data_IF_262035242138
#
_entry.id   IF_262035242138
#
_cell.length_a   1.000
_cell.length_b   1.000
_cell.length_c   1.000
_cell.angle_alpha   90.00
_cell.angle_beta   90.00
_cell.angle_gamma   90.00
#
_symmetry.space_group_name_H-M   'P 1'
#
loop_
_entity.id
_entity.type
_entity.pdbx_description
1 polymer ?
#
# COMPACT_ATOMS: atom_id res chain seq x y z
N UNK A 1 -14.72 3.96 10.27
CA UNK A 1 -13.87 4.31 8.93
C UNK A 1 -15.09 4.87 8.11
N UNK A 2 -15.13 6.37 7.18
CA UNK A 2 -15.89 6.07 5.81
C UNK A 2 -15.18 5.14 5.43
N UNK A 3 -15.62 4.30 4.23
CA UNK A 3 -15.65 2.98 3.39
C UNK A 3 -15.35 4.03 2.22
N UNK A 4 -13.85 4.11 1.19
CA UNK A 4 -13.17 4.36 0.39
C UNK A 4 -12.89 3.41 -0.78
N UNK A 5 -13.38 2.41 -0.49
CA UNK A 5 -13.27 1.15 -1.34
C UNK A 5 -14.29 0.08 -1.00
N UNK A 6 -14.33 -1.14 -2.22
CA UNK A 6 -15.16 -2.17 -2.31
C UNK A 6 -14.39 -3.19 -3.08
N UNK A 7 -13.94 -4.49 -2.30
CA UNK A 7 -13.25 -5.39 -3.07
C UNK A 7 -14.28 -6.61 -3.32
N UNK A 8 -14.33 -7.69 -4.69
CA UNK A 8 -14.77 -8.62 -4.81
C UNK A 8 -14.23 -9.43 -5.25
N UNK A 9 -14.41 -10.67 -4.91
CA UNK A 9 -13.99 -11.61 -6.21
C UNK A 9 -14.53 -12.03 -7.47
N UNK A 10 -13.96 -11.79 -8.47
CA UNK A 10 -14.40 -12.12 -9.92
C UNK A 10 -15.04 -13.21 -10.19
N UNK A 11 -16.29 -13.46 -10.36
CA UNK A 11 -17.56 -14.46 -10.34
C UNK A 11 -18.33 -14.56 -11.76
N UNK A 12 -17.27 -13.64 -12.63
CA UNK A 12 -17.88 -13.21 -13.82
C UNK A 12 -19.81 -12.39 -14.19
N UNK A 13 -19.83 -11.85 -13.02
CA UNK A 13 -20.79 -10.90 -12.72
C UNK A 13 -20.29 -9.69 -13.60
N UNK A 14 -21.67 -9.01 -14.51
CA UNK A 14 -21.45 -8.01 -15.03
C UNK A 14 -21.59 -6.25 -13.88
N UNK A 15 -22.07 -7.20 -13.01
CA UNK A 15 -22.85 -5.86 -12.23
C UNK A 15 -22.06 -5.77 -10.73
N UNK A 16 -21.26 -4.81 -10.29
CA UNK A 16 -20.52 -4.77 -8.63
C UNK A 16 -21.49 -3.60 -7.95
N UNK A 17 -21.37 -3.19 -6.62
CA UNK A 17 -22.00 -2.51 -5.94
C UNK A 17 -21.56 -1.88 -4.70
N UNK A 18 -21.29 -0.26 -4.41
CA UNK A 18 -20.19 0.12 -3.95
C UNK A 18 -20.97 1.11 -2.95
N UNK A 19 -20.61 1.35 -1.59
CA UNK A 19 -21.35 2.03 0.00
C UNK A 19 -20.70 3.55 -0.23
N UNK A 20 -19.76 3.57 -0.75
CA UNK A 20 -19.14 5.46 -0.42
C UNK A 20 -19.68 6.36 -1.73
N UNK A 21 -19.54 7.20 -0.61
CA UNK A 21 -20.15 8.78 -1.41
C UNK A 21 -19.03 9.00 -2.30
N UNK A 22 -19.22 9.99 -3.85
CA UNK A 22 -18.43 10.04 -4.81
C UNK A 22 -19.09 11.77 -5.19
N UNK A 23 -17.91 12.71 -5.54
CA UNK A 23 -18.54 14.03 -6.63
C UNK A 23 -19.03 13.95 -7.58
N UNK A 24 -18.25 13.07 -8.02
CA UNK A 24 -18.45 12.61 -10.02
C UNK A 24 -17.90 11.12 -10.44
N UNK A 25 -18.94 10.18 -11.22
CA UNK A 25 -18.97 9.59 -11.48
C UNK A 25 -17.34 8.88 -12.10
N UNK A 26 -16.64 10.29 -12.52
CA UNK A 26 -15.23 9.98 -13.00
C UNK A 26 -14.17 9.88 -11.78
N UNK A 27 -14.41 10.26 -10.32
CA UNK A 27 -14.28 9.86 -9.58
C UNK A 27 -13.83 8.38 -8.87
N UNK A 28 -14.99 7.61 -9.28
CA UNK A 28 -14.71 6.14 -9.18
C UNK A 28 -14.37 5.16 -10.08
N UNK A 29 -13.25 4.73 -9.73
CA UNK A 29 -12.07 3.69 -10.47
C UNK A 29 -12.32 2.38 -10.01
N UNK A 30 -11.88 1.38 -10.89
CA UNK A 30 -12.02 -0.04 -10.66
C UNK A 30 -11.26 -0.82 -11.66
N UNK A 31 -10.24 -1.46 -10.91
CA UNK A 31 -9.11 -2.15 -10.91
C UNK A 31 -9.57 -3.73 -10.88
N UNK A 32 -9.24 -4.49 -12.29
CA UNK A 32 -9.06 -6.43 -11.65
C UNK A 32 -7.39 -6.63 -12.20
N UNK A 33 -7.64 -7.60 -10.82
CA UNK A 33 -6.08 -8.09 -10.54
C UNK A 33 -5.21 -7.52 -10.16
N UNK A 34 -5.51 -5.95 -9.82
CA UNK A 34 -4.47 -5.10 -9.67
C UNK A 34 -3.98 -3.87 -11.02
N UNK A 35 -4.94 -4.65 -12.08
CA UNK A 35 -4.87 -3.43 -13.04
C UNK A 35 -5.62 -2.27 -13.23
N UNK A 36 -5.79 -1.48 -13.33
CA UNK A 36 -7.11 -0.06 -13.71
C UNK A 36 -7.96 -0.73 -15.33
N UNK A 37 -9.21 -0.16 -14.75
CA UNK A 37 -9.80 -0.31 -16.01
C UNK A 37 -10.96 0.88 -15.98
N UNK A 38 -10.72 1.15 -17.43
CA UNK A 38 -11.92 2.00 -17.60
C UNK A 38 -13.35 1.55 -18.87
N UNK A 39 -13.18 0.43 -18.21
CA UNK A 39 -14.32 -0.46 -19.51
C UNK A 39 -15.75 -0.87 -18.40
N UNK A 40 -15.89 -0.02 -17.54
CA UNK A 40 -17.19 0.26 -16.94
C UNK A 40 -18.17 1.70 -16.99
N UNK A 41 -19.27 1.51 -16.88
CA UNK A 41 -20.41 3.03 -16.31
C UNK A 41 -21.00 2.36 -14.72
N UNK A 42 -21.47 3.59 -14.70
CA UNK A 42 -22.18 4.04 -13.44
C UNK A 42 -23.20 4.15 -14.01
N UNK A 43 -24.77 3.40 -14.48
CA UNK A 43 -25.70 3.67 -14.59
C UNK A 43 -26.40 4.74 -13.51
N UNK A 44 -26.93 5.76 -14.58
CA UNK A 44 -28.06 6.54 -13.76
C UNK A 44 -28.84 6.57 -12.77
N UNK A 45 -29.74 5.37 -12.94
CA UNK A 45 -30.80 4.46 -12.34
C UNK A 45 -29.83 4.05 -11.01
N UNK A 46 -28.58 3.66 -10.94
CA UNK A 46 -28.28 2.86 -10.24
C UNK A 46 -26.77 3.45 -9.54
N UNK A 47 -26.67 4.98 -9.12
CA UNK A 47 -25.32 4.99 -8.64
C UNK A 47 -24.30 4.53 -8.16
N UNK A 48 -24.80 3.59 -7.10
CA UNK A 48 -23.54 3.30 -6.37
C UNK A 48 -23.28 1.16 -7.17
N UNK A 49 -23.87 1.47 -8.42
CA UNK A 49 -22.98 0.26 -9.13
C UNK A 49 -22.42 0.44 -10.29
N UNK A 50 -21.18 -0.66 -10.47
CA UNK A 50 -20.58 -0.47 -11.89
C UNK A 50 -21.16 -1.04 -12.51
N UNK A 51 -21.43 -1.00 -13.75
CA UNK A 51 -21.47 -2.08 -14.86
C UNK A 51 -20.32 -2.07 -15.91
N UNK A 52 -19.73 -3.42 -15.92
CA UNK A 52 -18.65 -3.77 -16.88
C UNK A 52 -19.17 -3.48 -18.24
N UNK A 53 -18.63 -3.28 -19.06
CA UNK A 53 -19.18 -3.30 -20.92
C UNK A 53 -18.79 -4.96 -21.23
N UNK A 54 -20.04 -5.33 -21.93
CA UNK A 54 -20.39 -6.46 -22.19
C UNK A 54 -19.15 -7.55 -22.87
N UNK A 55 -18.03 -7.00 -23.65
CA UNK A 55 -16.86 -7.52 -23.86
C UNK A 55 -15.95 -7.44 -23.21
N UNK A 56 -15.79 -6.92 -21.52
CA UNK A 56 -14.85 -7.00 -20.34
C UNK A 56 -15.17 -7.49 -19.20
N UNK A 57 -16.31 -8.23 -19.11
CA UNK A 57 -16.50 -8.58 -17.86
C UNK A 57 -16.06 -9.59 -17.31
N UNK A 58 -15.28 -9.42 -16.60
CA UNK A 58 -13.72 -10.61 -15.61
C UNK A 58 -14.43 -11.35 -15.45
N UNK A 59 -14.06 -12.48 -16.03
CA UNK A 59 -14.54 -13.92 -15.78
C UNK A 59 -14.21 -14.35 -14.50
N UNK A 60 -14.95 -15.44 -14.32
CA UNK A 60 -14.66 -16.54 -12.73
C UNK A 60 -13.50 -16.54 -12.65
N UNK A 61 -12.84 -16.41 -11.15
CA UNK A 61 -11.28 -16.22 -10.75
C UNK A 61 -10.44 -15.48 -11.44
N UNK A 62 -10.92 -14.45 -12.62
CA UNK A 62 -9.99 -13.31 -13.19
C UNK A 62 -9.23 -12.45 -12.12
N UNK A 63 -9.48 -12.94 -10.54
CA UNK A 63 -8.62 -12.01 -9.77
C UNK A 63 -9.66 -11.03 -9.10
N UNK A 64 -9.05 -10.68 -7.92
CA UNK A 64 -10.00 -9.47 -7.25
C UNK A 64 -10.11 -8.25 -8.06
N UNK A 65 -11.73 -7.78 -8.02
CA UNK A 65 -12.26 -6.42 -8.30
C UNK A 65 -12.02 -5.79 -7.23
N UNK A 66 -11.09 -4.34 -7.58
CA UNK A 66 -11.40 -3.10 -6.30
C UNK A 66 -12.17 -1.70 -7.34
N UNK A 67 -13.31 -1.61 -6.47
CA UNK A 67 -13.80 -0.55 -7.06
C UNK A 67 -13.35 0.78 -5.77
N UNK A 68 -12.75 1.86 -6.26
CA UNK A 68 -12.74 2.48 -5.45
C UNK A 68 -12.46 4.71 -5.52
N UNK A 69 -12.67 5.18 -5.00
CA UNK A 69 -12.52 6.28 -4.79
C UNK A 69 -11.32 6.65 -5.27
N UNK A 70 -11.48 8.13 -6.12
CA UNK A 70 -9.88 8.96 -6.21
C UNK A 70 -10.58 10.50 -7.05
N UNK A 71 -10.50 11.26 -6.14
CA UNK A 71 -11.27 12.33 -6.20
C UNK A 71 -10.22 13.40 -6.58
N UNK A 72 -10.86 14.43 -7.29
CA UNK A 72 -9.65 15.17 -8.23
C UNK A 72 -8.98 15.95 -7.49
N UNK A 73 -7.86 16.13 -7.27
CA UNK A 73 -7.21 17.44 -6.07
C UNK A 73 -6.56 18.35 -7.47
N UNK A 74 -6.78 18.47 -8.46
CA UNK A 74 -6.19 18.98 -9.49
C UNK A 74 -6.77 20.75 -9.56
N UNK A 75 -8.28 21.03 -9.02
CA UNK A 75 -9.20 21.97 -9.51
C UNK A 75 -9.90 21.52 -8.34
N UNK A 76 -10.96 22.85 -7.80
CA UNK A 76 -12.01 22.87 -6.65
C UNK A 76 -13.23 22.93 -7.61
N UNK A 77 -14.00 22.10 -6.88
CA UNK A 77 -15.19 21.87 -7.47
C UNK A 77 -16.24 23.28 -8.15
N UNK A 78 -15.95 24.06 -7.60
CA UNK A 78 -16.66 25.34 -7.59
C UNK A 78 -15.33 26.57 -7.19
N UNK A 79 -15.46 27.24 -8.12
CA UNK A 79 -15.18 28.53 -7.88
C UNK A 79 -15.34 29.98 -7.49
N UNK A 80 -15.12 30.41 -6.54
CA UNK A 80 -15.69 31.97 -6.12
C UNK A 80 -15.14 33.02 -6.65
N UNK A 81 -15.46 33.73 -7.42
CA UNK A 81 -15.35 35.54 -7.86
C UNK A 81 -15.89 36.44 -7.11
N UNK A 82 -15.28 37.44 -6.83
CA UNK A 82 -15.36 38.35 -6.09
C UNK A 82 -16.71 39.27 -6.99
N UNK A 83 -18.03 39.23 -5.95
CA UNK A 83 -19.33 39.91 -6.36
C UNK A 83 -20.67 38.73 -6.86
N UNK A 84 -19.54 37.25 -7.14
CA UNK A 84 -20.70 36.08 -7.24
C UNK A 84 -21.13 35.34 -6.40
N UNK A 85 -22.52 35.38 -6.41
CA UNK A 85 -23.49 34.53 -4.83
C UNK A 85 -23.01 33.31 -4.83
N UNK A 86 -22.35 33.26 -3.59
CA UNK A 86 -22.10 31.73 -3.35
C UNK A 86 -23.56 30.83 -2.80
N UNK A 87 -22.96 29.96 -3.32
CA UNK A 87 -24.55 28.55 -3.75
C UNK A 87 -23.88 27.59 -1.94
N UNK A 88 -25.02 27.28 -1.48
CA UNK A 88 -24.29 26.66 -0.27
C UNK A 88 -23.82 24.92 -0.98
N UNK A 89 -24.69 24.45 -1.84
CA UNK A 89 -23.99 23.59 -3.00
C UNK A 89 -22.78 23.90 -3.00
N UNK A 90 -22.60 24.53 -3.78
CA UNK A 90 -20.81 24.59 -4.31
C UNK A 90 -19.63 24.57 -2.93
N UNK A 91 -20.52 25.32 -1.83
CA UNK A 91 -19.54 25.16 -0.86
C UNK A 91 -19.64 24.07 -0.25
N UNK A 92 -20.39 23.03 -0.17
CA UNK A 92 -20.48 21.80 0.42
C UNK A 92 -19.49 21.29 -0.19
N UNK A 93 -19.90 20.88 -1.87
CA UNK A 93 -18.93 19.98 -3.30
C UNK A 93 -17.04 20.61 -2.27
N UNK A 94 -16.92 21.62 -2.21
CA UNK A 94 -15.66 21.81 -2.27
C UNK A 94 -15.24 21.26 -0.49
N UNK A 95 -16.11 21.24 0.45
CA UNK A 95 -16.07 20.77 1.58
C UNK A 95 -15.72 19.12 1.54
N UNK A 96 -16.45 18.43 0.91
CA UNK A 96 -16.70 17.52 0.76
C UNK A 96 -15.49 16.99 -0.28
N UNK A 97 -15.19 17.79 -1.33
CA UNK A 97 -13.76 17.50 -1.83
C UNK A 97 -12.65 17.07 -1.24
N UNK A 98 -12.52 17.84 -0.22
CA UNK A 98 -11.52 17.81 0.61
C UNK A 98 -11.51 16.72 1.51
N UNK A 99 -12.82 16.18 2.54
CA UNK A 99 -12.81 15.70 3.37
C UNK A 99 -12.75 13.86 2.24
N UNK A 100 -13.26 13.96 1.16
CA UNK A 100 -13.14 12.54 0.51
C UNK A 100 -11.09 12.52 0.28
N UNK A 101 -10.39 13.56 -0.44
CA UNK A 101 -9.11 13.26 -0.24
C UNK A 101 -8.51 12.60 0.97
N UNK A 102 -8.99 13.64 1.84
CA UNK A 102 -8.50 13.07 3.37
C UNK A 102 -8.66 11.39 3.41
N UNK A 103 -9.30 11.11 2.95
CA UNK A 103 -10.11 9.85 3.66
C UNK A 103 -9.39 8.96 3.09
N UNK A 104 -8.96 9.55 1.67
CA UNK A 104 -8.44 8.57 0.97
C UNK A 104 -6.68 8.17 1.26
N UNK A 105 -6.53 9.73 1.43
CA UNK A 105 -4.69 9.96 1.74
C UNK A 105 -4.88 8.74 3.18
N UNK A 106 -5.85 8.81 4.11
CA UNK A 106 -5.87 8.09 5.18
C UNK A 106 -5.78 6.37 4.86
N UNK A 107 -6.24 5.85 3.78
CA UNK A 107 -6.71 4.75 3.31
C UNK A 107 -4.84 4.36 3.22
N UNK A 108 -4.83 5.35 2.45
CA UNK A 108 -3.36 4.84 1.14
C UNK A 108 -2.11 4.64 2.39
N UNK A 109 -2.10 5.91 3.22
CA UNK A 109 -1.31 5.30 4.57
C UNK A 109 -1.42 4.48 5.21
N UNK A 110 -2.86 3.98 5.68
CA UNK A 110 -2.82 2.83 6.41
C UNK A 110 -2.70 1.36 5.57
N UNK A 111 -2.64 1.56 4.62
CA UNK A 111 -2.86 0.43 3.69
C UNK A 111 -0.87 0.00 3.44
N UNK A 112 -0.28 1.42 2.80
CA UNK A 112 1.65 1.41 3.01
C UNK A 112 1.58 1.12 4.28
N UNK A 113 1.31 1.31 5.41
CA UNK A 113 1.84 0.77 6.95
C UNK A 113 1.28 -0.81 7.09
N UNK A 114 0.44 -0.94 6.73
CA UNK A 114 -0.10 -2.56 6.63
C UNK A 114 0.41 -3.58 5.76
N UNK A 115 0.82 -3.18 4.75
CA UNK A 115 1.80 -3.61 3.95
C UNK A 115 3.25 -3.98 4.99
N UNK A 116 3.19 -4.29 5.86
CA UNK A 116 4.29 -4.82 6.54
C UNK A 116 4.85 -5.58 5.80
N UNK A 117 4.99 -5.07 4.31
CA UNK A 117 5.81 -5.97 3.55
C UNK A 117 7.05 -6.21 4.14
N UNK A 118 7.33 -7.90 4.04
CA UNK A 118 8.45 -8.99 4.51
C UNK A 118 9.74 -7.89 3.35
N UNK A 119 9.44 -7.50 2.14
CA UNK A 119 9.79 -6.74 0.90
C UNK A 119 10.43 -5.92 1.30
N UNK A 120 9.91 -4.80 2.28
CA UNK A 120 10.66 -3.05 2.52
C UNK A 120 12.27 -4.20 4.09
N UNK A 121 12.88 -5.15 2.52
CA UNK A 121 14.43 -6.00 3.40
C UNK A 121 14.04 -6.97 4.02
N UNK A 122 13.99 -8.10 2.93
CA UNK A 122 14.52 -9.23 3.22
C UNK A 122 15.93 -9.33 3.83
N UNK A 123 16.44 -9.77 4.46
CA UNK A 123 17.47 -10.13 5.26
C UNK A 123 18.56 -9.87 3.56
N UNK A 124 18.39 -10.22 2.57
CA UNK A 124 18.89 -10.41 1.14
C UNK A 124 19.12 -9.17 0.86
N UNK A 125 18.17 -8.08 0.61
CA UNK A 125 17.94 -7.12 -0.02
C UNK A 125 18.96 -5.69 0.03
N UNK A 126 19.79 -5.99 1.72
CA UNK A 126 20.41 -4.95 2.08
C UNK A 126 21.41 -4.39 1.33
N UNK A 127 21.87 -5.16 0.22
CA UNK A 127 22.87 -4.89 -0.75
C UNK A 127 22.44 -4.18 -1.97
N UNK A 128 21.25 -4.31 -2.67
CA UNK A 128 21.21 -3.82 -3.76
C UNK A 128 20.47 -2.03 -3.28
N UNK A 129 21.59 -1.44 -4.39
CA UNK A 129 21.67 0.29 -3.82
C UNK A 129 20.33 0.63 -4.27
N UNK A 130 18.98 -0.03 -3.58
CA UNK A 130 17.89 1.05 -4.00
C UNK A 130 17.79 1.89 -2.50
N UNK A 131 18.12 2.86 -2.03
CA UNK A 131 18.14 4.17 -0.95
C UNK A 131 17.24 4.60 -0.88
N UNK A 132 16.02 4.26 -1.82
CA UNK A 132 14.63 4.74 -1.62
C UNK A 132 13.73 3.79 -0.21
N UNK A 133 14.49 2.82 0.25
CA UNK A 133 13.60 2.17 1.17
C UNK A 133 14.31 2.26 2.81
N UNK A 134 13.00 2.26 4.05
CA UNK A 134 13.87 2.68 5.20
C UNK A 134 13.76 1.17 5.74
N UNK A 135 14.98 0.69 6.07
CA UNK A 135 15.15 -0.91 6.87
C UNK A 135 14.05 -0.81 8.16
N UNK A 136 13.50 -1.68 8.67
CA UNK A 136 12.50 -1.99 9.64
C UNK A 136 13.48 -2.40 10.62
N UNK A 137 13.31 -1.69 12.35
CA UNK A 137 13.88 -2.13 13.20
C UNK A 137 14.04 -3.35 13.42
N UNK A 138 13.45 -4.57 12.59
CA UNK A 138 12.91 -5.93 12.83
C UNK A 138 13.94 -6.28 11.89
N UNK A 139 14.47 -5.84 10.84
CA UNK A 139 15.45 -6.22 9.99
C UNK A 139 16.86 -5.79 10.40
N UNK A 140 17.09 -4.51 10.82
CA UNK A 140 18.05 -4.32 11.29
C UNK A 140 18.73 -4.95 12.70
N UNK A 141 17.84 -5.90 13.33
CA UNK A 141 17.75 -6.64 14.71
C UNK A 141 18.81 -7.54 13.95
N UNK A 142 17.83 -8.34 13.14
CA UNK A 142 17.65 -9.80 12.31
C UNK A 142 19.26 -9.19 11.64
N UNK A 143 20.01 -8.46 11.08
CA UNK A 143 21.48 -8.69 10.46
C UNK A 143 21.92 -8.61 11.76
N UNK A 144 21.80 -7.67 12.17
CA UNK A 144 23.07 -7.33 13.68
C UNK A 144 23.07 -9.03 14.55
N UNK A 145 21.90 -9.45 14.92
CA UNK A 145 21.99 -11.05 15.45
C UNK A 145 22.64 -12.03 14.43
N UNK A 146 22.39 -12.21 12.82
CA UNK A 146 23.47 -12.48 12.25
C UNK A 146 24.75 -12.51 11.93
N UNK A 147 25.25 -11.27 12.60
CA UNK A 147 26.49 -10.37 12.19
C UNK A 147 27.05 -11.29 13.22
N UNK A 148 26.01 -10.77 14.31
CA UNK A 148 27.34 -11.25 15.78
C UNK A 148 27.31 -13.08 16.02
N UNK A 149 26.31 -14.12 14.97
CA UNK A 149 26.90 -14.90 15.19
C UNK A 149 27.41 -15.51 14.20
N UNK A 150 27.96 -14.90 12.48
CA UNK A 150 28.56 -15.10 12.10
C UNK A 150 30.32 -14.60 12.02
N UNK A 151 30.51 -14.44 13.27
CA UNK A 151 31.60 -13.73 13.53
C UNK A 151 32.88 -14.58 14.26
N UNK A 152 33.36 -15.40 12.84
CA UNK A 152 34.28 -16.98 13.65
C UNK A 152 35.25 -16.42 14.02
N UNK A 153 35.85 -15.36 14.29
CA UNK A 153 37.02 -14.76 15.08
C UNK A 153 36.38 -14.23 16.82
N UNK A 154 34.84 -13.64 16.68
CA UNK A 154 34.77 -13.37 18.34
C UNK A 154 34.46 -15.25 19.34
N UNK A 155 33.71 -15.93 18.05
CA UNK A 155 33.87 -17.53 18.71
C UNK A 155 34.91 -17.67 18.71
N UNK A 156 35.76 -17.51 17.86
CA UNK A 156 36.97 -18.24 18.00
C UNK A 156 37.94 -17.68 19.74
N UNK A 157 38.05 -15.68 19.65
CA UNK A 157 38.67 -15.38 20.96
C UNK A 157 37.42 -16.33 22.20
N UNK A 158 36.35 -16.11 22.14
CA UNK A 158 35.08 -17.07 23.15
C UNK A 158 35.87 -18.05 23.73
N UNK A 159 36.05 -18.69 22.66
CA UNK A 159 36.90 -20.57 22.75
C UNK A 159 38.37 -20.32 23.29
N UNK A 160 39.00 -19.30 23.01
CA UNK A 160 40.43 -19.11 23.93
C UNK A 160 40.03 -18.75 25.13
N UNK A 161 39.35 -18.04 25.17
CA UNK A 161 38.51 -17.61 27.09
C UNK A 161 38.46 -18.51 28.06
N UNK A 162 37.38 -19.53 27.29
CA UNK A 162 37.29 -20.28 28.39
C UNK A 162 38.15 -21.81 28.69
N UNK A 163 38.91 -21.62 28.39
CA UNK A 163 39.88 -23.19 28.65
C UNK A 163 41.65 -22.25 28.68
N UNK A 164 42.18 -22.51 29.41
CA UNK A 164 43.65 -22.60 29.84
C UNK A 164 45.17 -23.51 29.12
N UNK A 165 44.17 -24.49 28.20
CA UNK A 165 44.42 -25.31 27.30
C UNK A 165 44.41 -24.56 25.60
N UNK A 166 43.77 -23.33 25.28
CA UNK A 166 43.44 -22.90 24.50
C UNK A 166 44.57 -21.52 23.86
N UNK A 167 44.92 -20.86 25.26
CA UNK A 167 45.95 -20.11 24.91
C UNK A 167 47.36 -20.71 25.09
N UNK A 168 47.70 -22.11 25.54
CA UNK A 168 48.51 -23.19 25.32
C UNK A 168 48.40 -23.63 24.06
N UNK A 169 47.87 -23.87 23.84
CA UNK A 169 48.09 -24.23 22.00
C UNK A 169 48.47 -23.13 20.62
N UNK A 170 48.12 -22.06 20.90
CA UNK A 170 48.63 -20.84 20.29
C UNK A 170 50.26 -20.73 20.65
N UNK A 171 50.82 -20.75 21.66
CA UNK A 171 52.12 -20.56 21.65
C UNK A 171 52.76 -22.39 21.66
N UNK A 172 52.59 -23.07 21.20
CA UNK A 172 53.65 -24.85 20.79
C UNK A 172 53.25 -24.70 19.44
N UNK A 173 52.42 -24.12 18.48
CA UNK A 173 53.05 -23.99 17.18
C UNK A 173 53.80 -23.02 16.79
N UNK A 174 54.39 -22.30 17.29
CA UNK A 174 55.48 -21.44 16.99
C UNK A 174 56.76 -21.47 17.16
N UNK A 175 57.37 -23.28 17.74
CA UNK A 175 58.47 -23.65 17.64
C UNK A 175 58.37 -24.58 16.46
#
# INVERSE_FOLDING_TARGET
MADTEKTYDSTGSATYTFEFEYLKPSDVKVSVAGVDTSEFTIPSSAPTTIQFNSEHVPASGAGEIRIYRDTNVDTLEATFYAGSAIKSQDLNDNFNQNLFVTQEAKRDIATAWQDGDDTVHSTEDWYTTDDTKIATTKAIQARLDGKQNADTDLTNLSNCQTGASGALKLLTQAE
#
